data_IF_243821050754
#
_entry.id   IF_243821050754
#
_cell.length_a   1.000
_cell.length_b   1.000
_cell.length_c   1.000
_cell.angle_alpha   90.00
_cell.angle_beta   90.00
_cell.angle_gamma   90.00
#
_symmetry.space_group_name_H-M   'P 1'
#
loop_
_entity.id
_entity.type
_entity.pdbx_description
1 polymer ?
#
# COMPACT_ATOMS: atom_id res chain seq x y z
N UNK A 1 -4.27 2.45 28.73
CA UNK A 1 -2.90 2.03 28.47
C UNK A 1 -2.66 2.52 27.42
N UNK A 2 -1.45 2.86 28.10
CA UNK A 2 -0.33 4.16 27.08
C UNK A 2 0.37 3.74 26.64
N UNK A 3 0.08 3.73 25.77
CA UNK A 3 1.09 3.76 24.21
C UNK A 3 2.34 5.11 24.25
N UNK A 4 3.10 4.62 24.96
CA UNK A 4 4.24 5.93 24.95
C UNK A 4 5.50 4.83 24.22
N UNK A 5 5.30 5.18 22.64
CA UNK A 5 6.66 4.91 21.99
C UNK A 5 7.20 6.09 21.68
N UNK A 6 8.33 6.20 22.14
CA UNK A 6 9.29 7.40 21.72
C UNK A 6 9.40 6.88 20.45
N UNK A 7 9.26 8.39 19.62
CA UNK A 7 9.04 8.60 17.92
C UNK A 7 10.83 8.12 18.47
N UNK A 8 11.14 7.20 17.39
CA UNK A 8 12.74 6.89 17.18
C UNK A 8 13.31 8.33 16.60
N UNK A 9 13.95 9.35 17.15
CA UNK A 9 14.39 10.45 16.66
C UNK A 9 15.45 10.03 15.74
N UNK A 10 15.79 9.08 15.25
CA UNK A 10 16.99 8.37 14.74
C UNK A 10 16.64 8.17 13.43
N UNK A 11 15.03 8.01 13.02
CA UNK A 11 14.70 8.22 11.74
C UNK A 11 15.02 9.41 11.25
N UNK A 12 15.22 10.65 11.45
CA UNK A 12 15.03 11.84 11.29
C UNK A 12 16.58 12.84 10.58
N UNK A 13 17.27 11.71 11.12
CA UNK A 13 18.66 11.95 10.94
C UNK A 13 19.24 11.20 9.11
N UNK A 14 18.29 12.04 8.52
CA UNK A 14 18.74 11.66 6.71
C UNK A 14 19.58 12.66 6.57
N UNK A 15 21.03 12.45 6.31
CA UNK A 15 22.17 12.65 5.34
C UNK A 15 21.81 13.78 4.19
N UNK A 16 22.01 14.26 4.05
CA UNK A 16 21.73 15.57 3.34
C UNK A 16 20.38 15.96 2.99
N UNK A 17 19.87 16.44 3.93
CA UNK A 17 18.41 16.95 4.27
C UNK A 17 18.64 18.66 3.88
N UNK A 18 19.43 19.35 4.63
CA UNK A 18 19.66 20.35 3.92
C UNK A 18 19.88 20.60 1.90
N UNK A 19 20.52 19.62 1.48
CA UNK A 19 20.69 19.61 0.53
C UNK A 19 19.43 19.32 -0.35
N UNK A 20 19.03 18.45 -0.23
CA UNK A 20 17.69 18.64 -0.36
C UNK A 20 16.86 19.47 -0.44
N UNK A 21 16.40 20.29 0.96
CA UNK A 21 16.01 21.45 1.24
C UNK A 21 16.22 22.53 0.00
N UNK A 22 17.56 22.83 -0.32
CA UNK A 22 17.67 23.90 -1.29
C UNK A 22 17.33 23.31 -2.99
N UNK A 23 17.70 21.56 -3.21
CA UNK A 23 17.39 21.11 -4.29
C UNK A 23 15.70 21.76 -4.84
N UNK A 24 15.21 21.61 -3.60
CA UNK A 24 13.56 21.80 -3.44
C UNK A 24 13.23 23.49 -3.66
N UNK A 25 13.75 23.90 -3.31
CA UNK A 25 13.45 25.59 -2.70
C UNK A 25 12.83 25.77 -1.90
N UNK A 26 13.00 24.68 -0.73
CA UNK A 26 11.84 24.64 0.44
C UNK A 26 12.65 25.87 1.26
N UNK A 27 14.07 25.67 1.01
CA UNK A 27 15.31 26.67 1.71
C UNK A 27 15.80 27.59 0.90
N UNK A 28 15.55 28.45 0.25
CA UNK A 28 15.86 29.47 -0.46
C UNK A 28 17.53 29.93 0.14
N UNK A 29 17.43 30.29 1.24
CA UNK A 29 18.40 31.23 2.22
C UNK A 29 18.42 30.75 3.75
N UNK A 30 19.89 30.18 4.37
CA UNK A 30 19.74 29.87 5.71
C UNK A 30 19.07 30.87 6.68
N UNK A 31 18.05 30.33 7.14
CA UNK A 31 17.57 30.87 8.36
C UNK A 31 18.01 30.51 9.72
N UNK A 32 17.72 31.56 10.58
CA UNK A 32 18.61 31.12 11.91
C UNK A 32 16.92 30.91 12.89
N UNK A 33 16.27 30.90 11.93
CA UNK A 33 14.47 30.41 12.88
C UNK A 33 14.27 29.20 12.53
N UNK A 34 14.52 28.64 11.21
CA UNK A 34 13.88 26.88 11.15
C UNK A 34 14.73 26.48 9.98
N UNK A 35 15.25 25.38 10.23
CA UNK A 35 15.98 24.82 9.31
C UNK A 35 15.29 23.60 8.91
N UNK A 36 15.64 22.81 8.14
CA UNK A 36 15.02 21.68 7.25
C UNK A 36 14.69 20.68 8.34
N UNK A 37 15.65 20.18 9.24
CA UNK A 37 15.62 19.04 10.23
C UNK A 37 14.55 19.72 11.36
N UNK A 38 14.56 20.97 11.83
CA UNK A 38 13.95 21.02 12.71
C UNK A 38 12.82 21.42 12.49
N UNK A 39 12.12 21.63 10.84
CA UNK A 39 10.56 22.00 11.02
C UNK A 39 10.05 20.33 10.39
N UNK A 40 10.73 19.29 9.69
CA UNK A 40 10.22 17.85 9.26
C UNK A 40 10.18 17.55 10.60
N UNK A 41 11.10 17.30 12.13
CA UNK A 41 10.71 16.84 13.70
C UNK A 41 9.47 17.62 13.37
N UNK A 42 9.32 18.76 14.05
CA UNK A 42 7.79 19.74 14.53
C UNK A 42 6.80 19.05 13.64
N UNK A 43 6.63 18.84 12.46
CA UNK A 43 5.83 18.97 11.55
C UNK A 43 5.36 17.12 12.12
N UNK A 44 6.14 16.05 11.72
CA UNK A 44 6.06 14.58 12.23
C UNK A 44 5.30 14.65 14.06
N UNK A 45 5.91 15.05 14.48
CA UNK A 45 5.66 14.78 16.14
C UNK A 45 4.38 15.75 16.21
N UNK A 46 4.00 17.08 15.28
CA UNK A 46 2.83 17.38 15.65
C UNK A 46 1.82 15.95 14.65
N UNK A 47 1.85 15.78 13.69
CA UNK A 47 1.31 14.88 12.90
C UNK A 47 0.92 13.59 13.64
N UNK A 48 1.92 12.79 14.66
CA UNK A 48 1.80 11.87 15.08
C UNK A 48 0.59 11.95 16.58
N UNK A 49 1.39 13.30 16.99
CA UNK A 49 0.04 13.14 18.27
C UNK A 49 -1.59 13.76 17.75
N UNK A 50 -1.59 13.82 16.29
CA UNK A 50 -2.95 13.96 16.13
C UNK A 50 -3.30 15.53 16.33
N UNK A 51 -1.94 16.07 16.12
CA UNK A 51 -2.35 18.01 16.74
C UNK A 51 -1.85 18.99 15.47
N UNK A 52 -2.19 19.00 13.68
CA UNK A 52 -1.30 19.44 13.12
C UNK A 52 -1.55 20.76 12.68
N UNK A 53 -2.35 21.50 13.43
CA UNK A 53 -2.72 22.84 12.95
C UNK A 53 -1.52 23.79 13.38
N UNK A 54 -1.31 24.72 11.91
CA UNK A 54 -0.28 25.74 11.87
C UNK A 54 0.33 26.01 13.30
N UNK A 55 -0.62 26.94 14.40
CA UNK A 55 -0.58 27.46 14.98
C UNK A 55 0.35 26.49 16.02
N UNK A 56 -0.16 25.43 16.10
CA UNK A 56 0.40 24.46 17.30
C UNK A 56 1.89 23.93 16.82
N UNK A 57 2.14 23.81 15.10
CA UNK A 57 3.36 23.45 14.40
C UNK A 57 4.23 24.67 14.61
N UNK A 58 3.34 25.97 14.84
CA UNK A 58 4.66 27.26 15.14
C UNK A 58 4.96 27.39 16.42
N UNK A 59 3.86 27.20 17.36
CA UNK A 59 4.48 27.09 18.87
C UNK A 59 5.34 25.65 19.02
N UNK A 60 5.03 24.68 18.29
CA UNK A 60 6.56 23.55 18.48
C UNK A 60 7.74 24.25 17.69
N UNK A 61 7.62 24.89 16.84
CA UNK A 61 8.99 25.44 16.91
C UNK A 61 9.72 26.38 17.21
N UNK A 62 8.85 27.39 17.76
CA UNK A 62 9.11 28.46 18.85
C UNK A 62 9.93 28.02 20.03
N UNK A 63 9.35 26.85 20.24
CA UNK A 63 9.62 25.94 21.75
C UNK A 63 11.38 25.55 21.55
N UNK A 64 11.37 24.95 20.00
CA UNK A 64 12.71 24.52 19.02
C UNK A 64 13.39 25.39 18.92
N UNK A 65 13.28 26.52 18.56
CA UNK A 65 14.46 27.35 18.03
C UNK A 65 14.40 28.30 19.11
N UNK A 66 13.84 28.36 20.30
CA UNK A 66 13.83 29.81 20.76
C UNK A 66 13.59 31.30 20.17
N UNK A 67 12.74 30.70 19.01
CA UNK A 67 12.43 32.19 18.26
C UNK A 67 10.88 32.13 17.95
N UNK A 68 10.19 33.37 18.13
CA UNK A 68 9.02 33.44 17.78
C UNK A 68 8.48 33.28 16.24
N UNK A 69 7.58 32.23 15.97
CA UNK A 69 7.34 31.86 14.98
C UNK A 69 5.76 31.93 14.86
N UNK A 70 5.16 32.54 13.79
CA UNK A 70 3.71 33.05 13.72
C UNK A 70 3.27 31.67 13.14
N UNK A 71 1.86 31.58 13.29
CA UNK A 71 1.15 30.64 12.30
C UNK A 71 1.01 30.96 10.87
N UNK A 72 1.09 32.10 10.35
CA UNK A 72 1.19 32.87 9.26
C UNK A 72 2.40 32.24 8.42
N UNK A 73 3.55 32.24 9.26
CA UNK A 73 4.91 32.10 8.60
C UNK A 73 4.58 30.82 8.32
N UNK A 74 4.13 29.54 9.24
CA UNK A 74 3.80 28.17 8.85
C UNK A 74 2.90 28.11 7.47
N UNK A 75 1.88 29.12 7.68
CA UNK A 75 0.95 28.80 6.41
C UNK A 75 1.97 28.78 5.54
N UNK A 76 2.54 29.63 5.04
CA UNK A 76 3.51 30.06 4.18
C UNK A 76 4.52 29.53 3.44
N UNK A 77 4.37 28.13 4.24
CA UNK A 77 5.57 27.16 4.12
C UNK A 77 4.74 25.99 3.59
N UNK A 78 3.47 26.06 3.09
CA UNK A 78 2.84 25.20 2.88
C UNK A 78 2.48 25.63 1.33
N UNK A 79 3.76 25.14 0.90
CA UNK A 79 3.70 25.27 -0.79
C UNK A 79 4.16 24.04 -1.44
N UNK A 80 4.54 24.23 -3.35
CA UNK A 80 5.11 23.17 -4.07
C UNK A 80 6.47 23.06 -3.92
N UNK A 81 7.08 23.96 -3.11
CA UNK A 81 7.93 23.60 -2.76
C UNK A 81 8.17 22.74 -1.64
N UNK A 82 7.21 22.88 -0.54
CA UNK A 82 7.34 21.83 0.59
C UNK A 82 7.16 20.64 0.16
N UNK A 83 6.14 20.34 -0.52
CA UNK A 83 5.55 19.22 -1.24
C UNK A 83 6.93 18.22 -1.95
N UNK A 84 7.77 18.95 -2.64
CA UNK A 84 8.22 18.39 -3.41
C UNK A 84 9.84 17.92 -2.51
N UNK A 85 9.97 18.88 -1.42
CA UNK A 85 10.76 18.46 0.23
C UNK A 85 10.00 17.22 0.51
N UNK A 86 9.64 17.09 0.63
CA UNK A 86 8.66 16.00 1.42
C UNK A 86 8.66 15.00 0.92
N UNK A 87 7.99 15.07 -0.10
CA UNK A 87 8.53 13.83 -1.13
C UNK A 87 9.90 12.96 -1.21
N UNK A 88 11.12 14.47 -1.42
CA UNK A 88 11.82 13.68 -1.96
C UNK A 88 12.35 13.12 -0.51
N UNK A 89 12.12 13.48 1.12
CA UNK A 89 12.55 13.13 2.49
C UNK A 89 11.60 11.62 2.88
N UNK A 90 10.73 11.38 2.06
CA UNK A 90 9.91 10.28 2.19
C UNK A 90 10.93 9.39 0.81
N UNK A 91 11.05 9.70 -0.18
CA UNK A 91 11.63 8.95 -1.05
C UNK A 91 13.05 8.27 -0.27
N UNK A 92 13.45 9.28 0.19
CA UNK A 92 15.06 8.44 1.03
C UNK A 92 14.68 7.81 2.51
N UNK A 93 13.88 8.15 2.59
CA UNK A 93 13.19 7.12 4.08
C UNK A 93 13.13 5.72 3.64
N UNK A 94 12.52 5.69 2.63
CA UNK A 94 11.93 4.46 1.59
C UNK A 94 13.21 3.21 1.50
N UNK A 95 14.10 4.01 0.82
CA UNK A 95 15.29 3.56 0.10
C UNK A 95 16.79 3.34 1.36
N UNK A 96 16.55 3.83 2.37
CA UNK A 96 17.08 3.54 3.60
C UNK A 96 16.79 2.31 4.19
N UNK A 97 15.47 2.37 4.45
CA UNK A 97 14.54 1.06 5.02
C UNK A 97 14.45 -0.21 4.35
N UNK A 98 14.42 -0.18 3.03
CA UNK A 98 14.09 -2.14 2.74
C UNK A 98 14.69 -1.84 1.38
N UNK A 99 16.09 -1.09 1.31
CA UNK A 99 17.40 -1.38 0.27
C UNK A 99 18.45 -2.94 0.28
N UNK A 100 18.37 -3.03 2.56
CA UNK A 100 19.22 -3.92 2.72
C UNK A 100 18.84 -5.29 2.85
N UNK A 101 17.76 -5.53 2.11
CA UNK A 101 16.86 -6.95 2.72
C UNK A 101 16.49 -7.60 1.21
N UNK A 102 16.93 -7.19 0.04
CA UNK A 102 16.78 -7.51 -0.80
C UNK A 102 18.31 -7.72 -2.05
N UNK A 103 18.70 -8.79 -2.14
CA UNK A 103 20.04 -8.96 -2.63
C UNK A 103 19.77 -9.67 -4.19
N UNK A 104 20.03 -8.52 -5.05
CA UNK A 104 19.65 -9.26 -6.80
C UNK A 104 20.06 -10.63 -7.19
N UNK A 105 20.47 -11.13 -6.26
CA UNK A 105 20.66 -12.71 -6.66
C UNK A 105 20.19 -13.67 -6.42
N UNK A 106 17.94 -13.61 -5.89
CA UNK A 106 17.60 -14.77 -5.77
C UNK A 106 16.12 -14.16 -6.61
N UNK A 107 16.34 -13.22 -7.31
CA UNK A 107 14.76 -12.45 -8.12
C UNK A 107 14.96 -12.98 -9.24
N UNK A 108 15.52 -14.00 -9.94
CA UNK A 108 15.74 -14.43 -11.37
C UNK A 108 15.32 -13.53 -12.39
N UNK A 109 14.56 -13.46 -12.95
CA UNK A 109 13.76 -12.65 -14.18
C UNK A 109 12.99 -11.29 -13.45
N UNK A 110 13.09 -11.01 -11.99
CA UNK A 110 12.66 -10.33 -11.47
C UNK A 110 13.57 -8.88 -11.44
N UNK A 111 13.13 -7.52 -11.66
CA UNK A 111 14.03 -6.47 -11.49
C UNK A 111 13.66 -5.49 -10.76
N UNK A 112 11.99 -4.99 -10.43
CA UNK A 112 11.40 -4.62 -9.29
C UNK A 112 10.39 -5.18 -8.94
N UNK A 113 10.00 -5.29 -7.85
CA UNK A 113 8.94 -5.63 -7.12
C UNK A 113 8.31 -4.18 -6.54
N UNK A 114 6.83 -3.98 -7.36
CA UNK A 114 6.27 -3.03 -7.20
C UNK A 114 5.17 -3.59 -6.61
N UNK A 115 5.14 -2.43 -5.58
CA UNK A 115 3.74 -3.07 -4.17
C UNK A 115 2.86 -1.42 -4.40
N UNK A 116 1.47 -1.79 -4.75
CA UNK A 116 0.43 -0.88 -4.57
C UNK A 116 -0.76 -1.10 -3.72
N UNK A 117 -0.76 0.27 -2.52
CA UNK A 117 -1.78 0.15 -1.85
C UNK A 117 -2.24 1.27 -1.71
N UNK A 118 -3.24 1.55 -0.79
CA UNK A 118 -4.49 3.04 -0.56
C UNK A 118 -4.79 3.03 0.92
N UNK A 119 -4.38 3.88 1.29
CA UNK A 119 -4.95 4.75 2.59
C UNK A 119 -5.41 5.91 2.29
N UNK A 120 -7.20 5.65 3.24
CA UNK A 120 -7.83 6.60 3.61
C UNK A 120 -7.62 7.53 4.36
N UNK A 121 -7.55 8.80 4.28
CA UNK A 121 -7.20 9.37 5.63
C UNK A 121 -8.71 10.93 5.88
N UNK A 122 -9.48 10.89 6.70
CA UNK A 122 -10.61 12.10 7.22
C UNK A 122 -9.87 13.04 6.84
N UNK A 123 -10.59 14.14 6.45
CA UNK A 123 -10.40 15.26 6.38
C UNK A 123 -11.35 16.02 6.78
N UNK A 124 -11.41 17.58 7.54
CA UNK A 124 -11.82 18.39 7.91
C UNK A 124 -13.22 18.18 7.07
N UNK A 125 -14.81 18.38 7.99
CA UNK A 125 -15.52 18.50 6.43
C UNK A 125 -15.64 19.52 5.39
N UNK A 126 -14.99 20.87 6.12
CA UNK A 126 -14.89 22.04 5.43
C UNK A 126 -14.28 21.87 3.42
N UNK A 127 -13.16 20.53 3.67
CA UNK A 127 -12.63 19.72 2.49
C UNK A 127 -13.73 18.61 1.69
N UNK A 128 -15.15 18.48 1.73
CA UNK A 128 -15.83 17.32 1.54
C UNK A 128 -16.12 17.92 0.04
N UNK A 129 -16.06 19.30 -0.34
CA UNK A 129 -16.20 19.47 -2.04
C UNK A 129 -15.20 19.12 -2.99
N UNK A 130 -14.02 19.16 -1.88
CA UNK A 130 -12.59 18.64 -2.99
C UNK A 130 -12.33 17.39 -2.51
N UNK A 131 -12.74 16.93 -1.72
CA UNK A 131 -12.22 15.49 -1.13
C UNK A 131 -13.73 15.02 -0.28
N UNK A 132 -14.72 14.71 -1.43
CA UNK A 132 -15.57 14.01 -0.58
C UNK A 132 -15.64 12.90 -0.66
N UNK A 133 -15.91 12.14 0.65
CA UNK A 133 -15.44 10.75 1.31
C UNK A 133 -17.21 10.23 1.65
N UNK A 134 -17.55 8.77 1.49
CA UNK A 134 -18.68 8.05 1.92
C UNK A 134 -19.36 8.80 3.17
N UNK A 135 -20.62 9.29 2.91
CA UNK A 135 -21.32 9.39 3.96
C UNK A 135 -21.57 8.96 5.18
N UNK A 136 -21.87 9.15 6.32
CA UNK A 136 -21.99 8.21 7.50
C UNK A 136 -23.63 8.82 7.44
N UNK A 137 -24.53 8.32 8.96
CA UNK A 137 -25.42 8.87 9.65
C UNK A 137 -25.52 9.86 9.84
N UNK A 138 -24.62 10.67 10.13
CA UNK A 138 -24.61 12.21 10.13
C UNK A 138 -24.58 13.31 9.03
N UNK A 139 -24.20 13.56 7.38
CA UNK A 139 -24.31 13.82 6.87
C UNK A 139 -22.58 13.05 5.98
N UNK A 140 -22.37 13.96 5.16
CA UNK A 140 -21.22 14.34 4.08
C UNK A 140 -19.90 14.02 4.65
N UNK A 141 -19.25 13.69 4.63
CA UNK A 141 -17.83 13.24 5.57
C UNK A 141 -16.97 13.99 4.16
N UNK A 142 -15.56 14.39 4.47
CA UNK A 142 -14.41 14.78 3.39
C UNK A 142 -13.52 13.72 3.81
N UNK A 143 -12.55 13.15 2.89
CA UNK A 143 -11.41 12.56 3.05
C UNK A 143 -10.61 12.33 1.88
N UNK A 144 -9.43 12.24 2.05
CA UNK A 144 -8.66 11.96 0.65
C UNK A 144 -8.29 10.59 0.99
N UNK A 145 -8.01 9.78 -0.16
CA UNK A 145 -7.75 8.73 -0.13
C UNK A 145 -5.73 8.81 -1.07
N UNK A 146 -4.87 8.55 -0.28
CA UNK A 146 -3.70 8.25 -0.82
C UNK A 146 -3.35 6.76 -1.16
N UNK A 147 -2.72 7.23 -2.93
CA UNK A 147 -3.11 6.17 -3.51
C UNK A 147 -0.86 5.82 -3.45
N UNK A 148 -0.11 4.82 -3.25
CA UNK A 148 1.19 4.67 -3.33
C UNK A 148 1.41 3.49 -3.55
N UNK A 149 2.43 3.52 -4.78
CA UNK A 149 2.79 2.31 -5.09
C UNK A 149 4.39 2.65 -5.01
N UNK A 150 5.42 1.84 -4.62
CA UNK A 150 6.70 1.73 -4.43
C UNK A 150 7.74 0.36 -5.00
N UNK A 151 8.89 0.34 -5.04
CA UNK A 151 9.72 -0.81 -5.63
C UNK A 151 9.90 -1.08 -4.04
N UNK A 152 10.28 -2.30 -3.94
CA UNK A 152 10.68 -3.27 -2.68
C UNK A 152 12.10 -3.13 -2.72
N UNK A 153 12.63 -3.36 -3.94
CA UNK A 153 14.16 -3.62 -4.16
C UNK A 153 14.65 -2.28 -3.99
N UNK A 154 14.66 -0.91 -4.82
CA UNK A 154 15.60 0.01 -4.25
C UNK A 154 14.62 0.92 -3.22
N UNK A 155 13.64 0.90 -2.91
CA UNK A 155 12.93 1.44 -1.92
C UNK A 155 12.59 2.47 -2.39
N UNK A 156 12.52 2.63 -3.58
CA UNK A 156 12.02 4.32 -4.40
C UNK A 156 10.11 4.19 -4.82
N UNK A 157 10.03 5.48 -4.44
CA UNK A 157 8.50 5.41 -4.66
C UNK A 157 8.30 5.82 -5.92
N UNK A 158 7.69 5.03 -6.59
CA UNK A 158 7.29 4.71 -8.20
C UNK A 158 6.35 6.35 -8.79
N UNK A 159 4.54 5.60 -7.99
CA UNK A 159 3.93 6.76 -7.73
C UNK A 159 3.31 7.09 -6.52
N UNK A 160 2.71 8.57 -6.60
CA UNK A 160 1.31 8.50 -5.27
C UNK A 160 0.89 9.63 -6.06
N UNK A 161 -0.82 9.19 -5.71
CA UNK A 161 -1.98 9.94 -6.20
C UNK A 161 -2.37 10.63 -4.82
N UNK A 162 -3.21 11.54 -4.99
CA UNK A 162 -4.25 12.03 -3.51
C UNK A 162 -5.75 12.62 -4.26
N UNK A 163 -6.32 11.09 -3.91
CA UNK A 163 -7.67 11.22 -4.69
C UNK A 163 -8.77 11.42 -3.35
N UNK A 164 -9.93 11.68 -4.10
CA UNK A 164 -11.39 12.18 -3.17
C UNK A 164 -12.01 10.67 -2.51
N UNK A 165 -11.74 10.17 -1.78
CA UNK A 165 -12.01 9.19 -0.91
C UNK A 165 -13.31 7.93 -1.20
N UNK A 166 -14.33 8.80 -2.08
CA UNK A 166 -14.85 8.12 -2.86
C UNK A 166 -14.56 7.51 -4.43
N UNK A 167 -13.43 7.91 -4.59
CA UNK A 167 -12.71 6.78 -5.66
C UNK A 167 -12.42 5.39 -5.45
N UNK A 168 -12.85 4.88 -6.82
CA UNK A 168 -12.16 2.89 -6.82
C UNK A 168 -10.80 3.59 -6.88
N UNK A 169 -10.41 2.56 -6.30
CA UNK A 169 -8.97 1.72 -6.34
C UNK A 169 -8.46 1.05 -7.87
N UNK A 170 -9.51 0.43 -8.70
CA UNK A 170 -9.70 0.50 -10.11
C UNK A 170 -9.05 1.68 -10.88
N UNK A 171 -9.55 2.44 -10.65
CA UNK A 171 -9.14 3.93 -11.73
C UNK A 171 -8.16 4.82 -10.96
N UNK A 172 -8.03 4.49 -9.70
CA UNK A 172 -6.39 4.96 -9.64
C UNK A 172 -5.75 4.03 -10.09
N UNK A 173 -5.73 2.60 -9.94
CA UNK A 173 -4.46 1.96 -10.71
C UNK A 173 -4.22 1.90 -12.07
N UNK A 174 -4.91 2.62 -13.01
CA UNK A 174 -4.97 2.41 -13.93
C UNK A 174 -4.24 3.16 -14.74
N UNK A 175 -3.42 4.24 -13.86
CA UNK A 175 -2.28 5.29 -13.95
C UNK A 175 -0.96 4.52 -13.47
N UNK A 176 -0.94 3.69 -12.81
CA UNK A 176 -0.07 2.54 -12.01
C UNK A 176 0.65 2.09 -13.15
N UNK A 177 -0.42 1.16 -14.05
CA UNK A 177 -0.40 0.24 -15.13
C UNK A 177 0.93 0.80 -16.25
N UNK A 178 0.50 2.38 -16.52
CA UNK A 178 1.03 2.94 -17.06
C UNK A 178 3.07 2.86 -17.15
N UNK A 179 3.39 2.70 -15.95
CA UNK A 179 4.47 3.07 -15.10
C UNK A 179 5.45 1.55 -15.30
N UNK A 180 4.69 0.46 -15.43
CA UNK A 180 5.14 -0.78 -15.47
C UNK A 180 5.74 -1.03 -16.42
N UNK A 181 7.09 -1.67 -16.23
CA UNK A 181 7.90 -2.42 -17.48
C UNK A 181 8.31 -3.45 -17.34
N UNK A 182 8.86 -3.70 -18.34
CA UNK A 182 9.49 -5.50 -18.51
C UNK A 182 10.60 -6.05 -17.66
N UNK A 183 10.04 -6.89 -16.69
CA UNK A 183 10.52 -7.62 -15.44
C UNK A 183 10.13 -7.28 -14.07
N UNK A 184 9.19 -6.29 -14.33
CA UNK A 184 8.56 -5.79 -12.84
C UNK A 184 7.87 -6.90 -12.18
N UNK A 185 7.55 -7.05 -10.66
CA UNK A 185 6.53 -7.73 -10.32
C UNK A 185 5.53 -6.97 -9.72
N UNK A 186 4.45 -7.28 -9.70
CA UNK A 186 3.21 -6.48 -9.40
C UNK A 186 2.68 -7.06 -8.29
N UNK A 187 2.38 -6.50 -7.27
CA UNK A 187 1.64 -6.62 -5.99
C UNK A 187 1.12 -5.83 -5.68
N UNK A 188 -0.52 -6.28 -5.92
CA UNK A 188 -1.86 -5.72 -5.33
C UNK A 188 -2.51 -6.06 -4.69
N UNK A 189 -3.23 -5.26 -3.70
CA UNK A 189 -4.41 -6.22 -2.99
C UNK A 189 -5.82 -6.49 -4.15
N UNK A 190 -6.65 -7.43 -3.63
CA UNK A 190 -7.98 -7.22 -4.09
C UNK A 190 -8.74 -6.40 -4.70
N UNK A 191 -8.56 -5.32 -4.07
CA UNK A 191 -9.44 -3.93 -4.34
C UNK A 191 -8.86 -3.57 -5.93
N UNK A 192 -7.53 -3.50 -6.39
CA UNK A 192 -7.30 -3.72 -7.33
C UNK A 192 -7.32 -4.66 -8.43
N UNK A 193 -8.11 -5.92 -8.04
CA UNK A 193 -8.32 -6.98 -8.84
C UNK A 193 -8.80 -6.79 -10.18
N UNK A 194 -8.14 -6.64 -11.53
CA UNK A 194 -8.97 -6.56 -12.83
C UNK A 194 -7.78 -7.22 -13.78
N UNK A 195 -9.23 -8.34 -14.13
CA UNK A 195 -8.33 -9.38 -15.42
C UNK A 195 -7.62 -8.81 -16.74
N UNK A 196 -8.23 -7.64 -17.03
CA UNK A 196 -7.74 -6.49 -18.15
C UNK A 196 -6.77 -5.91 -18.13
N UNK A 197 -5.98 -5.62 -16.57
CA UNK A 197 -5.01 -4.95 -16.11
C UNK A 197 -3.73 -5.84 -15.98
N UNK A 198 -4.45 -6.67 -16.10
CA UNK A 198 -3.17 -8.35 -15.80
C UNK A 198 -3.05 -8.43 -17.06
N UNK A 199 -3.39 -8.71 -18.41
CA UNK A 199 -3.41 -9.06 -19.63
C UNK A 199 -2.33 -7.60 -20.23
N UNK A 200 -2.51 -6.43 -19.81
CA UNK A 200 -1.57 -5.02 -19.57
C UNK A 200 -0.19 -5.15 -19.44
N UNK A 201 -0.36 -5.76 -17.92
CA UNK A 201 0.89 -5.84 -17.12
C UNK A 201 1.93 -7.13 -18.40
N UNK A 202 1.74 -8.24 -18.31
CA UNK A 202 2.02 -9.24 -19.10
C UNK A 202 2.37 -8.70 -20.72
N UNK A 203 1.29 -8.17 -21.01
CA UNK A 203 1.69 -7.17 -22.17
C UNK A 203 3.03 -6.46 -22.59
N UNK A 204 3.31 -6.02 -21.05
CA UNK A 204 4.58 -4.79 -21.21
C UNK A 204 5.56 -6.04 -20.88
N UNK A 205 5.89 -7.08 -20.53
CA UNK A 205 6.79 -8.27 -20.23
C UNK A 205 6.67 -8.26 -18.87
N UNK A 206 6.11 -7.84 -17.91
CA UNK A 206 5.59 -7.64 -16.66
C UNK A 206 5.07 -8.85 -15.84
N UNK A 207 5.50 -9.15 -14.69
CA UNK A 207 4.36 -10.38 -13.83
C UNK A 207 3.75 -9.51 -12.88
N UNK A 208 2.81 -10.61 -12.23
CA UNK A 208 1.71 -9.94 -11.26
C UNK A 208 1.30 -10.68 -10.45
N UNK A 209 0.98 -10.86 -9.19
CA UNK A 209 0.51 -11.80 -8.05
C UNK A 209 -0.39 -11.12 -7.07
N UNK A 210 -1.10 -11.49 -7.57
CA UNK A 210 -2.48 -10.59 -6.27
C UNK A 210 -3.31 -12.48 -5.53
N UNK A 211 -3.77 -12.61 -4.87
CA UNK A 211 -5.18 -13.27 -3.78
C UNK A 211 -6.30 -13.62 -4.77
N UNK A 212 -6.75 -14.57 -4.61
CA UNK A 212 -7.97 -15.08 -5.21
C UNK A 212 -9.36 -14.45 -4.71
N UNK A 213 -10.21 -13.42 -5.38
CA UNK A 213 -11.46 -13.06 -4.93
C UNK A 213 -12.17 -13.87 -4.57
N UNK A 214 -13.13 -14.53 -3.86
CA UNK A 214 -14.12 -15.03 -3.51
C UNK A 214 -15.00 -15.55 -4.55
N UNK A 215 -15.50 -14.70 -5.63
CA UNK A 215 -16.08 -14.08 -6.87
C UNK A 215 -15.62 -14.90 -7.94
N UNK A 216 -14.16 -14.70 -8.05
CA UNK A 216 -13.35 -14.89 -8.97
C UNK A 216 -13.79 -17.02 -9.87
N UNK A 217 -14.05 -16.75 -10.42
CA UNK A 217 -14.37 -18.60 -11.14
C UNK A 217 -13.14 -19.08 -11.60
N UNK A 218 -12.70 -20.03 -10.99
CA UNK A 218 -11.17 -20.92 -11.47
C UNK A 218 -11.33 -21.91 -12.55
N UNK A 219 -11.12 -22.33 -13.54
CA UNK A 219 -11.48 -23.64 -13.80
C UNK A 219 -10.09 -24.13 -14.16
N UNK A 220 -10.17 -25.65 -13.53
CA UNK A 220 -8.93 -26.48 -13.54
C UNK A 220 -9.29 -27.50 -15.29
N UNK A 221 -7.77 -27.79 -15.72
CA UNK A 221 -8.30 -28.75 -16.72
C UNK A 221 -8.47 -29.79 -16.19
N UNK A 222 -8.77 -30.55 -15.54
CA UNK A 222 -8.98 -31.70 -14.37
C UNK A 222 -10.77 -31.51 -14.53
N UNK A 223 -11.44 -30.71 -15.01
CA UNK A 223 -12.54 -30.38 -14.99
C UNK A 223 -13.40 -30.16 -13.17
N UNK A 224 -12.40 -30.33 -12.06
CA UNK A 224 -12.71 -30.41 -10.95
C UNK A 224 -12.86 -29.15 -10.46
N UNK A 225 -13.53 -28.43 -9.40
CA UNK A 225 -13.72 -27.35 -8.64
C UNK A 225 -12.70 -27.11 -7.66
N UNK A 226 -12.91 -25.50 -7.66
CA UNK A 226 -11.59 -25.28 -7.12
C UNK A 226 -12.01 -26.13 -5.17
N UNK A 227 -12.69 -25.92 -4.81
CA UNK A 227 -13.15 -26.46 -3.62
C UNK A 227 -12.78 -28.11 -3.06
N UNK A 228 -13.54 -29.21 -4.47
CA UNK A 228 -12.99 -30.31 -4.38
C UNK A 228 -11.74 -30.10 -4.65
N UNK A 229 -10.84 -29.70 -4.91
CA UNK A 229 -9.12 -30.12 -5.06
C UNK A 229 -8.92 -29.53 -3.98
N UNK A 230 -8.95 -28.64 -3.03
CA UNK A 230 -8.33 -27.88 -1.92
C UNK A 230 -8.75 -29.12 -0.58
N UNK A 231 -10.41 -29.56 -0.50
CA UNK A 231 -10.29 -30.50 0.61
C UNK A 231 -10.02 -31.98 0.52
N UNK A 232 -9.36 -32.37 -1.19
CA UNK A 232 -9.14 -33.27 -1.03
C UNK A 232 -7.26 -33.61 -1.01
N UNK A 233 -7.11 -32.74 -1.17
CA UNK A 233 -5.22 -32.37 -1.43
C UNK A 233 -4.83 -32.65 0.17
N UNK A 234 -4.26 -33.50 -0.08
CA UNK A 234 -3.04 -34.17 1.52
C UNK A 234 -2.16 -33.04 1.98
N UNK A 235 -1.50 -32.52 0.41
CA UNK A 235 -0.17 -31.56 0.49
C UNK A 235 -0.46 -30.32 1.09
N UNK A 236 0.82 -29.78 1.58
CA UNK A 236 0.54 -27.98 2.16
C UNK A 236 0.60 -27.11 0.61
N UNK A 237 1.02 -27.66 -0.60
CA UNK A 237 1.16 -26.95 -1.36
C UNK A 237 0.16 -27.51 -2.66
N UNK A 238 -0.63 -26.87 -3.58
CA UNK A 238 -0.82 -26.65 -4.56
C UNK A 238 -0.37 -25.97 -5.73
N UNK A 239 -0.02 -26.08 -6.76
CA UNK A 239 0.45 -25.31 -7.80
C UNK A 239 0.54 -25.94 -9.03
N UNK A 240 -0.96 -25.07 -9.59
CA UNK A 240 -1.17 -25.91 -11.12
C UNK A 240 -1.51 -24.41 -12.15
N UNK A 241 -1.47 -24.79 -13.37
CA UNK A 241 -2.36 -23.82 -14.87
C UNK A 241 -3.54 -23.94 -14.38
N UNK A 242 -4.73 -22.60 -14.34
CA UNK A 242 -5.83 -22.53 -14.34
C UNK A 242 -6.24 -21.29 -14.95
N UNK A 243 -7.47 -21.29 -15.77
CA UNK A 243 -8.25 -20.21 -16.31
C UNK A 243 -9.10 -19.61 -15.65
N UNK A 244 -8.55 -18.17 -15.40
CA UNK A 244 -9.54 -18.07 -14.36
C UNK A 244 -10.41 -16.44 -15.00
N UNK A 245 -11.77 -16.73 -14.88
CA UNK A 245 -12.45 -15.80 -15.31
C UNK A 245 -13.69 -16.04 -16.15
N UNK A 246 -14.64 -15.46 -17.09
CA UNK A 246 -15.14 -15.95 -17.97
C UNK A 246 -14.67 -16.42 -19.49
N UNK A 247 -13.84 -15.07 -19.40
CA UNK A 247 -12.84 -15.09 -20.67
C UNK A 247 -12.19 -16.06 -21.02
N UNK A 248 -11.41 -16.71 -19.48
CA UNK A 248 -10.54 -17.85 -19.26
C UNK A 248 -8.87 -17.83 -19.30
N UNK A 249 -8.74 -16.02 -18.99
CA UNK A 249 -7.29 -15.94 -18.90
C UNK A 249 -6.48 -16.92 -18.21
N UNK A 250 -5.43 -17.52 -19.15
CA UNK A 250 -4.61 -18.62 -18.44
C UNK A 250 -3.31 -17.63 -17.50
N UNK A 251 -3.29 -18.23 -16.43
CA UNK A 251 -2.52 -18.29 -15.01
C UNK A 251 -2.03 -19.27 -14.26
N UNK A 252 -1.47 -18.92 -13.33
CA UNK A 252 -1.11 -20.33 -12.38
C UNK A 252 -1.60 -19.93 -10.92
N UNK A 253 -2.31 -21.14 -10.77
CA UNK A 253 -2.79 -20.73 -9.00
C UNK A 253 -1.52 -21.76 -8.22
N UNK A 254 -1.34 -20.66 -7.08
CA UNK A 254 -0.82 -21.28 -5.99
C UNK A 254 -1.64 -21.01 -4.75
N UNK A 255 -1.87 -22.42 -4.21
CA UNK A 255 -1.97 -22.51 -2.82
C UNK A 255 -1.41 -23.43 -1.66
N UNK A 256 -1.11 -22.30 -0.90
CA UNK A 256 -0.73 -22.90 0.17
C UNK A 256 -1.22 -22.99 1.63
N UNK A 257 -1.27 -23.94 2.09
CA UNK A 257 -2.38 -24.58 3.27
C UNK A 257 -1.95 -23.10 4.45
N UNK A 258 -3.16 -22.95 5.36
CA UNK A 258 -2.90 -22.17 6.27
C UNK A 258 -2.62 -22.94 7.12
N UNK A 259 -1.83 -22.42 8.46
CA UNK A 259 -1.93 -22.84 9.90
C UNK A 259 -3.16 -22.97 10.40
N UNK A 260 -3.48 -24.18 11.40
CA UNK A 260 -4.44 -24.45 12.02
C UNK A 260 -5.14 -23.13 12.68
N UNK A 261 -3.98 -21.94 13.24
CA UNK A 261 -4.59 -21.50 14.14
C UNK A 261 -5.57 -20.39 12.92
N UNK A 262 -4.30 -19.82 11.60
CA UNK A 262 -4.69 -18.71 10.88
C UNK A 262 -6.50 -19.07 10.41
N UNK A 263 -6.62 -20.26 9.70
CA UNK A 263 -7.66 -20.74 9.85
C UNK A 263 -8.76 -20.91 10.26
N UNK A 264 -8.60 -21.13 11.32
CA UNK A 264 -9.93 -21.37 12.62
C UNK A 264 -10.27 -19.85 12.50
N UNK A 265 -9.03 -18.68 12.79
CA UNK A 265 -9.44 -17.32 13.14
C UNK A 265 -10.28 -16.79 11.93
N UNK A 266 -9.84 -17.20 10.80
CA UNK A 266 -10.43 -16.82 9.32
C UNK A 266 -12.11 -17.55 9.52
N UNK A 267 -12.34 -18.68 9.97
CA UNK A 267 -13.38 -19.44 9.98
C UNK A 267 -14.67 -18.68 11.15
N UNK A 268 -13.91 -18.37 12.18
CA UNK A 268 -14.68 -17.44 13.14
C UNK A 268 -15.39 -16.25 12.56
N UNK A 269 -14.25 -15.81 12.06
CA UNK A 269 -14.73 -13.98 11.57
C UNK A 269 -15.66 -14.26 10.28
N UNK A 270 -15.71 -14.86 9.73
CA UNK A 270 -16.90 -15.18 8.32
C UNK A 270 -17.93 -15.93 8.95
N UNK A 271 -17.67 -16.69 10.13
CA UNK A 271 -19.54 -16.73 11.27
C UNK A 271 -19.55 -15.60 11.31
N UNK A 272 -19.34 -15.15 12.21
CA UNK A 272 -19.30 -13.26 12.70
C UNK A 272 -20.02 -12.75 11.82
N UNK A 273 -19.23 -12.45 10.70
CA UNK A 273 -19.79 -11.81 9.59
C UNK A 273 -21.22 -11.96 8.80
N UNK A 274 -21.58 -13.33 9.27
CA UNK A 274 -22.78 -14.26 8.01
C UNK A 274 -23.46 -13.95 9.14
N UNK A 275 -23.51 -14.05 10.37
CA UNK A 275 -24.85 -14.05 11.18
C UNK A 275 -25.08 -12.33 11.70
N UNK A 276 -23.92 -11.10 11.68
CA UNK A 276 -24.27 -10.19 11.78
C UNK A 276 -24.87 -9.41 10.84
N UNK A 277 -25.25 -10.32 9.81
CA UNK A 277 -26.07 -10.05 7.88
C UNK A 277 -27.38 -10.74 7.70
N UNK A 278 -27.59 -11.51 9.57
CA UNK A 278 -28.30 -12.95 9.23
C UNK A 278 -28.20 -13.97 8.38
N UNK A 279 -27.40 -14.17 7.78
CA UNK A 279 -27.45 -15.40 6.50
C UNK A 279 -26.21 -16.47 7.14
N UNK A 280 -26.72 -17.44 6.53
CA UNK A 280 -25.56 -18.46 7.08
C UNK A 280 -24.34 -18.21 5.97
N UNK A 281 -22.78 -18.77 6.66
CA UNK A 281 -21.79 -18.32 6.39
C UNK A 281 -21.42 -19.45 5.02
N UNK A 282 -21.13 -18.70 3.78
CA UNK A 282 -20.73 -19.44 2.64
C UNK A 282 -19.45 -20.63 2.71
N UNK A 283 -20.60 -21.49 2.51
CA UNK A 283 -19.51 -23.15 2.58
C UNK A 283 -18.27 -22.88 1.61
N UNK A 284 -18.13 -22.22 0.60
CA UNK A 284 -17.08 -21.95 -0.57
C UNK A 284 -15.66 -21.44 0.76
N UNK A 285 -16.34 -20.22 1.29
CA UNK A 285 -15.56 -19.28 1.84
C UNK A 285 -14.71 -20.29 2.99
N UNK A 286 -15.30 -20.97 3.32
CA UNK A 286 -15.08 -21.49 4.71
C UNK A 286 -14.24 -22.53 4.13
N UNK A 287 -13.82 -22.99 3.37
CA UNK A 287 -12.74 -24.18 2.68
C UNK A 287 -11.84 -23.50 2.42
N UNK A 288 -11.83 -22.12 1.67
CA UNK A 288 -11.02 -21.44 1.17
C UNK A 288 -9.84 -20.71 1.99
N UNK A 289 -10.50 -20.83 3.33
CA UNK A 289 -10.31 -19.87 4.85
C UNK A 289 -9.00 -20.89 5.10
N UNK A 290 -8.53 -22.15 5.13
CA UNK A 290 -7.77 -23.10 5.28
C UNK A 290 -6.68 -23.36 4.28
N UNK A 291 -6.46 -22.23 3.05
CA UNK A 291 -5.61 -21.82 2.44
C UNK A 291 -4.88 -20.39 2.13
N UNK A 292 -4.06 -20.03 1.62
CA UNK A 292 -3.34 -19.07 1.17
C UNK A 292 -3.44 -19.31 -0.75
N UNK A 293 -4.79 -18.29 -1.37
CA UNK A 293 -4.60 -18.30 -2.45
C UNK A 293 -4.39 -17.41 -3.04
N UNK A 294 -3.49 -17.78 -4.24
CA UNK A 294 -2.59 -16.73 -5.12
C UNK A 294 -2.80 -16.71 -6.90
N UNK A 295 -2.78 -16.44 -7.68
CA UNK A 295 -2.65 -16.29 -9.10
C UNK A 295 -1.54 -15.55 -9.25
N UNK A 296 -0.91 -16.17 -10.57
CA UNK A 296 0.59 -15.05 -11.23
C UNK A 296 0.76 -15.31 -12.69
N UNK A 297 1.16 -14.81 -13.38
CA UNK A 297 1.71 -15.22 -14.54
C UNK A 297 3.27 -15.55 -14.26
N UNK A 298 3.74 -15.67 -12.58
CA UNK A 298 5.34 -16.29 -12.81
C UNK A 298 5.46 -17.54 -13.71
N UNK A 299 6.43 -18.06 -14.00
CA UNK A 299 6.71 -18.82 -14.37
C UNK A 299 7.21 -19.97 -13.45
N UNK A 300 7.16 -21.33 -13.72
CA UNK A 300 7.24 -22.01 -12.44
C UNK A 300 8.67 -22.42 -12.48
N UNK A 301 9.13 -22.64 -13.30
CA UNK A 301 11.07 -22.78 -13.37
C UNK A 301 11.50 -21.99 -12.78
N UNK A 302 11.24 -20.40 -12.12
CA UNK A 302 12.23 -19.69 -11.71
C UNK A 302 11.51 -19.36 -10.17
N UNK A 303 10.17 -19.89 -10.15
CA UNK A 303 9.46 -19.32 -8.91
C UNK A 303 8.67 -20.48 -8.58
N UNK A 304 9.42 -21.39 -7.35
CA UNK A 304 8.88 -22.79 -6.65
C UNK A 304 8.41 -22.33 -5.13
N UNK A 305 7.17 -22.60 -5.03
CA UNK A 305 6.57 -22.41 -3.28
C UNK A 305 7.29 -23.13 -2.56
N UNK A 306 7.72 -22.26 -1.30
CA UNK A 306 8.44 -22.92 -0.47
C UNK A 306 7.61 -22.72 0.51
N UNK A 307 7.33 -24.08 1.55
CA UNK A 307 7.15 -24.30 2.66
C UNK A 307 8.14 -24.00 3.90
N UNK A 308 8.63 -22.57 4.23
CA UNK A 308 9.02 -22.41 5.21
C UNK A 308 8.23 -22.39 7.01
#
# INVERSE_FOLDING_TARGET
>A
MQRNSPADSSLLTLPDLDELAKKTKFVIRKSLKMDASTFLQTLSGAVASGFASHNQIAIGLSQRTGQTISSQAIFERFSEASTAFLTGVMQRLFGQRFSPGFSNGNLGVIRRILVEDSSVQTMPKANAELFPAHGNRHGSTAGVKIDFAYDLVSGEVVSHTLEAATEQDKVIGREFVSMVEEGDLVLRDMGYFSLSEFVEIERRGAYWLTRVPLTLGLRIDSGQTLERLLKNHCGNVIDLAVKAGEVGKSCRLVAIRASGAVARKRRKQRRKDALAKGVEPDPTGLIRDGWHLMITNLPVADFTPSTS
#
